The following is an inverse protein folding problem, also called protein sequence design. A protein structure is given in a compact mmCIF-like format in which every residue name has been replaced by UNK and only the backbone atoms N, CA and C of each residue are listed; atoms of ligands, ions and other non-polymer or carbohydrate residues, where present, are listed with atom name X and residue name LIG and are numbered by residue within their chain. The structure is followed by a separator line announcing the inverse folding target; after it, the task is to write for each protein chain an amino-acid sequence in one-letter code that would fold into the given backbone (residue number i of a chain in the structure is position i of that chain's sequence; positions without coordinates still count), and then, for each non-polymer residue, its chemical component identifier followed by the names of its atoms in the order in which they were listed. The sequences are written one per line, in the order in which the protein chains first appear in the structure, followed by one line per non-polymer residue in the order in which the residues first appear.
data_IF_240138465049
#
_entry.id   IF_240138465049
#
_cell.length_a   1.000
_cell.length_b   1.000
_cell.length_c   1.000
_cell.angle_alpha   90.00
_cell.angle_beta   90.00
_cell.angle_gamma   90.00
#
_symmetry.space_group_name_H-M   'P 1'
#
loop_
_entity.id
_entity.type
_entity.pdbx_description
1 polymer ?
#
# COMPACT_ATOMS: atom_id res chain seq x y z
N UNK A 1 30.84 -0.91 12.68
CA UNK A 1 29.52 -1.87 11.19
C UNK A 1 30.24 -2.45 10.52
N UNK A 2 30.26 -3.09 9.19
CA UNK A 2 30.79 -3.64 8.76
C UNK A 2 29.62 -2.84 6.92
N UNK A 3 30.75 -2.60 6.11
CA UNK A 3 29.76 -1.94 4.63
C UNK A 3 29.72 -2.98 3.81
N UNK A 4 28.60 -3.00 3.31
CA UNK A 4 27.54 -3.97 2.72
C UNK A 4 26.62 -3.23 1.82
N UNK A 5 27.35 -3.69 0.39
CA UNK A 5 26.45 -3.45 -1.31
C UNK A 5 25.44 -4.66 -1.66
N UNK A 6 24.42 -4.49 -1.68
CA UNK A 6 23.31 -5.04 -1.98
C UNK A 6 23.04 -4.42 -3.39
N UNK A 7 22.38 -5.55 -4.27
CA UNK A 7 21.57 -5.74 -5.52
C UNK A 7 20.10 -5.68 -5.10
N UNK A 8 19.36 -5.12 -5.50
CA UNK A 8 17.55 -5.06 -5.40
C UNK A 8 17.64 -4.98 -7.17
N UNK A 9 16.11 -6.33 -7.14
CA UNK A 9 15.59 -5.97 -8.86
C UNK A 9 13.86 -6.53 -8.06
N UNK A 10 13.48 -6.06 -8.95
CA UNK A 10 11.71 -6.48 -8.97
C UNK A 10 11.59 -6.33 -10.62
N UNK A 11 10.46 -7.41 -10.85
CA UNK A 11 10.12 -7.50 -12.17
C UNK A 11 8.24 -7.38 -12.40
N UNK A 12 7.53 -7.59 -10.84
CA UNK A 12 6.13 -7.48 -11.05
C UNK A 12 5.82 -6.62 -10.19
N UNK A 13 4.17 -6.10 -10.81
CA UNK A 13 3.66 -4.91 -10.02
C UNK A 13 3.91 -3.72 -10.22
N UNK A 14 3.90 -2.77 -9.04
CA UNK A 14 4.67 -1.53 -9.12
C UNK A 14 6.22 -1.56 -8.93
N UNK A 15 7.20 -1.92 -9.71
CA UNK A 15 8.14 -2.22 -9.66
C UNK A 15 9.70 -1.44 -8.57
N UNK A 16 9.66 -0.08 -9.09
CA UNK A 16 9.95 0.89 -8.07
C UNK A 16 9.56 1.15 -6.51
N UNK A 17 8.40 0.75 -6.26
CA UNK A 17 7.69 1.33 -5.25
C UNK A 17 8.31 -0.23 -4.67
N UNK A 18 8.18 -1.16 -5.14
CA UNK A 18 8.86 -2.26 -4.19
C UNK A 18 10.09 -2.58 -3.46
N UNK A 19 11.29 -2.01 -4.78
CA UNK A 19 12.60 -1.83 -4.27
C UNK A 19 12.45 -0.50 -3.14
N UNK A 20 11.63 0.53 -3.40
CA UNK A 20 11.40 1.21 -2.08
C UNK A 20 11.31 0.87 -0.53
N UNK A 21 10.17 0.12 -0.61
CA UNK A 21 9.55 -0.72 0.93
C UNK A 21 10.72 -1.57 1.07
N UNK A 22 11.48 -1.95 -0.15
CA UNK A 22 12.66 -2.91 0.90
C UNK A 22 13.72 -2.26 1.49
N UNK A 23 13.81 -1.12 0.60
CA UNK A 23 14.85 -0.08 1.69
C UNK A 23 14.47 0.40 2.73
N UNK A 24 13.21 1.08 2.71
CA UNK A 24 12.16 1.07 4.05
C UNK A 24 12.44 0.17 5.25
N UNK A 25 12.24 -1.76 4.81
CA UNK A 25 12.20 -2.25 5.47
C UNK A 25 13.44 -2.28 6.17
N UNK A 26 14.89 -2.16 5.70
CA UNK A 26 16.23 -2.72 5.47
C UNK A 26 16.23 -1.24 6.76
N UNK A 27 15.70 -0.18 6.32
CA UNK A 27 16.15 0.71 7.48
C UNK A 27 15.60 1.14 8.73
N UNK A 28 14.57 0.14 8.69
CA UNK A 28 13.55 -0.23 10.15
C UNK A 28 14.58 -0.50 11.21
N UNK A 29 15.30 -1.67 10.45
CA UNK A 29 16.45 -2.54 11.70
C UNK A 29 17.47 -1.30 12.52
N UNK A 30 17.37 -1.64 13.55
CA UNK A 30 18.01 -0.76 14.04
C UNK A 30 19.71 -0.75 14.16
N UNK A 31 20.15 -2.49 13.71
CA UNK A 31 21.45 -2.67 13.25
C UNK A 31 22.17 -2.21 12.07
N UNK A 32 20.76 -1.79 11.15
CA UNK A 32 21.38 -1.08 9.56
C UNK A 32 20.99 -0.01 9.40
N UNK A 33 22.42 0.81 8.45
CA UNK A 33 22.50 1.94 8.31
C UNK A 33 22.18 1.85 7.11
N UNK A 34 21.33 3.14 6.16
CA UNK A 34 21.03 2.91 4.64
C UNK A 34 22.46 4.13 4.47
N UNK A 35 23.26 3.97 3.73
CA UNK A 35 24.41 4.97 3.62
C UNK A 35 24.34 5.52 2.39
N UNK A 36 23.87 4.96 1.56
CA UNK A 36 23.91 5.29 -0.21
C UNK A 36 23.09 4.26 -1.01
N UNK A 37 22.09 4.98 -1.73
CA UNK A 37 20.69 4.40 -2.70
C UNK A 37 21.50 5.01 -4.50
N UNK A 38 21.79 3.91 -5.65
CA UNK A 38 21.37 4.35 -6.56
C UNK A 38 20.20 4.96 -7.22
N UNK A 39 19.90 5.07 -8.34
CA UNK A 39 18.88 5.50 -9.35
C UNK A 39 18.34 4.37 -9.44
N UNK A 40 17.24 4.52 -10.24
CA UNK A 40 16.79 2.91 -10.78
C UNK A 40 16.95 3.28 -11.77
N UNK A 41 17.30 1.75 -12.84
CA UNK A 41 17.89 1.31 -13.93
C UNK A 41 16.51 0.15 -14.18
N UNK A 42 15.98 0.53 -15.54
CA UNK A 42 15.05 -0.69 -16.36
C UNK A 42 16.52 -1.47 -16.78
N UNK A 43 16.47 -2.83 -17.10
CA UNK A 43 17.10 -4.00 -17.14
C UNK A 43 16.01 -4.74 -18.19
N UNK A 44 16.42 -5.50 -19.68
CA UNK A 44 15.80 -6.55 -20.30
C UNK A 44 16.02 -7.42 -19.13
N UNK A 45 15.52 -8.52 -19.15
CA UNK A 45 15.52 -10.13 -18.65
C UNK A 45 16.83 -10.76 -18.91
N UNK A 46 17.37 -11.38 -18.26
CA UNK A 46 18.55 -12.28 -18.42
C UNK A 46 18.26 -13.78 -18.56
N UNK A 47 17.99 -14.98 -19.10
CA UNK A 47 18.12 -16.00 -19.09
C UNK A 47 17.11 -16.70 -20.07
N UNK A 48 16.45 -15.83 -21.22
CA UNK A 48 15.88 -16.50 -22.18
C UNK A 48 14.58 -17.08 -22.12
N UNK A 49 13.81 -16.36 -20.38
CA UNK A 49 12.68 -16.54 -20.68
C UNK A 49 11.56 -15.34 -20.40
N UNK A 50 10.91 -15.35 -21.20
CA UNK A 50 9.93 -14.04 -21.61
C UNK A 50 9.13 -13.74 -20.31
N UNK A 51 9.45 -12.45 -19.90
CA UNK A 51 8.96 -11.93 -18.81
C UNK A 51 8.97 -10.03 -19.05
N UNK A 52 8.60 -9.34 -18.36
CA UNK A 52 8.64 -7.99 -18.28
C UNK A 52 9.70 -7.72 -17.36
N UNK A 53 10.32 -6.49 -18.01
CA UNK A 53 11.71 -5.88 -17.72
C UNK A 53 11.80 -5.78 -16.31
N UNK A 54 13.12 -5.92 -15.95
CA UNK A 54 13.39 -5.34 -14.28
C UNK A 54 13.87 -4.00 -14.53
N UNK A 55 13.29 -4.15 -12.92
CA UNK A 55 13.89 -2.40 -12.58
C UNK A 55 14.53 -2.70 -11.23
N UNK A 56 16.06 -2.03 -11.51
CA UNK A 56 17.04 -2.66 -10.45
C UNK A 56 17.65 -1.33 -9.83
N UNK A 57 18.31 -1.73 -8.57
CA UNK A 57 18.50 -0.75 -8.25
C UNK A 57 19.93 -0.99 -6.70
N UNK A 58 21.22 -0.32 -6.54
CA UNK A 58 21.93 -1.19 -5.38
C UNK A 58 22.00 -0.57 -4.13
N UNK A 59 22.57 -0.81 -3.20
CA UNK A 59 22.30 -0.26 -1.91
C UNK A 59 23.17 -0.30 -1.22
N UNK A 60 23.74 0.99 -1.01
CA UNK A 60 25.34 0.79 0.59
C UNK A 60 24.67 0.37 1.82
N UNK A 61 25.13 -0.62 2.71
CA UNK A 61 24.52 -0.28 3.85
C UNK A 61 25.61 -0.49 4.68
N UNK A 62 25.64 0.23 6.03
CA UNK A 62 26.60 -0.03 7.40
C UNK A 62 25.71 -1.34 8.30
N UNK A 63 26.28 -2.28 8.52
CA UNK A 63 25.25 -3.19 9.36
C UNK A 63 26.35 -3.58 10.52
N UNK A 64 25.76 -3.94 11.56
CA UNK A 64 26.57 -4.79 12.50
C UNK A 64 25.46 -6.31 12.98
N UNK A 65 25.08 -6.23 11.92
CA UNK A 65 25.07 -8.11 11.72
C UNK A 65 26.02 -8.90 11.31
N UNK A 66 25.95 -9.79 11.37
CA UNK A 66 26.46 -10.59 10.67
C UNK A 66 26.26 -11.39 9.47
N UNK A 67 27.17 -11.38 8.53
CA UNK A 67 26.33 -11.82 6.83
C UNK A 67 25.46 -12.93 7.13
N UNK A 68 25.31 -14.08 7.93
CA UNK A 68 23.64 -14.70 7.49
C UNK A 68 22.83 -13.95 8.49
N UNK A 69 23.16 -13.47 9.85
CA UNK A 69 22.00 -12.84 9.76
C UNK A 69 20.86 -11.63 9.20
N UNK A 70 22.39 -11.06 8.03
CA UNK A 70 21.36 -10.41 7.18
C UNK A 70 20.90 -10.78 6.16
N UNK A 71 21.42 -12.23 5.64
CA UNK A 71 20.82 -12.89 4.60
C UNK A 71 19.60 -13.41 5.19
N UNK A 72 19.00 -13.61 6.91
CA UNK A 72 18.10 -14.41 6.79
C UNK A 72 16.78 -12.92 7.00
N UNK A 73 17.54 -11.85 7.59
CA UNK A 73 16.66 -10.87 7.64
C UNK A 73 16.26 -10.31 5.88
N UNK A 74 16.95 -10.50 5.16
CA UNK A 74 16.76 -10.23 3.50
C UNK A 74 15.59 -11.01 3.27
N UNK A 75 15.51 -12.66 3.36
CA UNK A 75 14.77 -13.19 3.18
C UNK A 75 13.17 -12.71 3.83
N UNK A 76 13.10 -12.29 5.10
CA UNK A 76 11.87 -11.94 6.01
C UNK A 76 11.18 -10.44 4.93
N UNK A 77 12.42 -9.71 4.44
CA UNK A 77 11.60 -8.71 3.90
C UNK A 77 11.03 -9.03 3.16
N UNK A 78 11.53 -10.18 1.93
CA UNK A 78 11.17 -10.45 0.48
C UNK A 78 9.95 -11.57 0.90
N UNK A 79 9.76 -12.61 1.93
CA UNK A 79 8.61 -12.97 2.09
C UNK A 79 7.55 -11.54 2.55
N UNK A 80 7.92 -10.95 3.21
CA UNK A 80 6.77 -9.47 3.78
C UNK A 80 6.44 -9.15 2.26
N UNK A 81 7.41 -8.89 1.12
CA UNK A 81 6.98 -7.98 0.40
C UNK A 81 6.16 -9.17 -0.68
N UNK A 82 5.91 -10.54 -0.27
CA UNK A 82 4.93 -11.70 -1.71
C UNK A 82 6.14 -12.03 -2.60
N UNK A 83 7.46 -12.11 -2.32
CA UNK A 83 7.93 -12.81 -2.92
C UNK A 83 7.65 -14.11 -2.93
N UNK A 84 7.42 -15.06 -3.95
CA UNK A 84 7.12 -16.61 -4.81
C UNK A 84 7.93 -17.21 -5.51
N UNK A 85 8.95 -18.06 -4.99
CA UNK A 85 9.90 -18.88 -5.71
C UNK A 85 9.34 -20.17 -6.74
N UNK A 86 8.61 -19.72 -7.73
CA UNK A 86 8.11 -20.64 -8.31
C UNK A 86 8.70 -21.56 -9.73
N UNK A 87 9.66 -20.61 -10.15
CA UNK A 87 10.36 -20.99 -11.11
C UNK A 87 11.78 -20.23 -10.92
N UNK A 88 13.02 -20.86 -11.63
CA UNK A 88 14.56 -20.37 -11.36
C UNK A 88 14.94 -19.45 -12.66
N UNK A 89 14.82 -17.94 -11.91
CA UNK A 89 14.53 -16.47 -13.26
C UNK A 89 13.55 -16.19 -13.41
N UNK A 90 12.73 -16.72 -12.66
CA UNK A 90 10.89 -16.60 -12.79
C UNK A 90 10.69 -14.83 -12.26
N UNK A 91 9.43 -14.58 -12.72
CA UNK A 91 8.92 -13.16 -12.10
C UNK A 91 8.82 -12.83 -10.28
N UNK A 92 9.29 -11.92 -9.68
CA UNK A 92 9.03 -11.59 -8.86
C UNK A 92 8.60 -10.37 -8.38
N UNK A 93 8.40 -9.63 -7.44
CA UNK A 93 7.95 -8.52 -6.59
C UNK A 93 9.21 -7.55 -5.94
N UNK A 94 9.83 -8.78 -5.54
CA UNK A 94 11.79 -8.63 -4.69
C UNK A 94 12.27 -9.87 -4.63
N UNK A 95 13.76 -9.35 -5.47
CA UNK A 95 14.96 -10.01 -5.22
C UNK A 95 15.96 -9.27 -4.22
N UNK A 96 16.54 -9.85 -3.61
CA UNK A 96 18.13 -8.84 -2.96
C UNK A 96 18.92 -9.43 -2.57
N UNK A 97 20.23 -9.33 -3.21
CA UNK A 97 21.66 -10.35 -3.36
C UNK A 97 22.55 -9.77 -2.38
N UNK A 98 23.49 -10.23 -1.67
CA UNK A 98 24.34 -9.88 -1.25
C UNK A 98 25.94 -9.26 -2.17
N UNK A 99 26.04 -8.60 -2.50
CA UNK A 99 27.31 -8.54 -3.44
C UNK A 99 28.06 -8.51 -2.72
N UNK A 100 28.42 -7.89 -1.88
CA UNK A 100 30.12 -7.35 -1.10
C UNK A 100 29.30 -7.62 0.12
N UNK A 101 30.65 -8.35 1.25
CA UNK A 101 30.60 -7.85 2.84
C UNK A 101 31.64 -7.64 3.29
N UNK A 102 32.39 -5.95 3.49
CA UNK A 102 33.38 -6.01 4.01
C UNK A 102 34.09 -6.06 3.05
N UNK A 103 35.52 -6.54 3.18
CA UNK A 103 36.44 -7.47 2.65
C UNK A 103 36.40 -8.76 2.84
N UNK A 104 35.07 -9.65 3.32
CA UNK A 104 35.12 -10.90 3.29
C UNK A 104 35.16 -11.69 2.27
N UNK A 105 35.35 -12.96 2.15
CA UNK A 105 35.51 -13.97 1.19
C UNK A 105 34.71 -15.11 2.15
N UNK A 106 33.09 -14.78 1.65
CA UNK A 106 32.77 -16.41 2.31
C UNK A 106 31.94 -17.33 1.24
N UNK A 107 32.27 -18.58 1.29
CA UNK A 107 32.03 -19.60 0.29
C UNK A 107 31.31 -20.77 1.36
N UNK A 108 30.06 -20.70 1.38
CA UNK A 108 29.42 -21.87 2.30
C UNK A 108 28.07 -22.14 1.51
N UNK A 109 27.48 -22.89 1.62
CA UNK A 109 26.21 -23.18 0.78
C UNK A 109 24.78 -22.46 0.11
N UNK A 110 24.81 -21.87 1.61
CA UNK A 110 23.67 -20.61 1.29
C UNK A 110 24.70 -19.30 1.26
N UNK A 111 25.43 -19.20 1.39
CA UNK A 111 26.00 -17.36 0.87
C UNK A 111 27.07 -17.44 0.44
N UNK A 112 27.48 -17.25 -0.95
CA UNK A 112 29.06 -16.70 -1.85
C UNK A 112 29.10 -15.16 -1.50
N UNK A 113 29.97 -14.80 -0.72
CA UNK A 113 30.43 -13.15 -1.05
C UNK A 113 31.75 -13.31 -1.83
N UNK A 114 32.44 -12.69 -2.36
CA UNK A 114 31.66 -11.54 -3.18
C UNK A 114 30.52 -12.68 -4.50
N UNK A 115 29.31 -12.11 -4.79
CA UNK A 115 28.63 -12.80 -5.08
C UNK A 115 28.96 -13.20 -6.32
N UNK A 116 28.68 -14.43 -6.99
CA UNK A 116 29.75 -15.30 -7.55
C UNK A 116 29.34 -14.83 -9.44
N UNK A 117 27.91 -14.34 -9.43
CA UNK A 117 27.67 -13.97 -10.70
C UNK A 117 28.01 -11.76 -10.69
N UNK A 118 28.57 -11.35 -9.62
CA UNK A 118 28.56 -9.92 -9.61
C UNK A 118 29.37 -9.37 -10.81
N UNK A 119 30.39 -9.52 -10.98
CA UNK A 119 31.14 -9.15 -12.50
C UNK A 119 30.72 -10.03 -13.88
N UNK A 120 29.77 -10.64 -13.77
CA UNK A 120 28.70 -10.98 -15.29
C UNK A 120 26.80 -10.09 -15.45
N UNK A 121 27.14 -9.27 -14.57
CA UNK A 121 25.50 -9.05 -14.72
C UNK A 121 25.99 -7.61 -14.72
N UNK A 122 25.62 -6.66 -16.38
CA UNK A 122 25.85 -5.47 -16.03
C UNK A 122 24.42 -4.77 -15.33
N UNK A 123 23.52 -5.24 -15.32
CA UNK A 123 22.03 -4.65 -14.30
C UNK A 123 22.80 -4.99 -12.98
N UNK A 124 23.27 -5.15 -12.67
CA UNK A 124 24.21 -5.25 -10.98
C UNK A 124 25.28 -4.12 -10.43
N UNK A 125 25.94 -4.16 -12.00
CA UNK A 125 27.24 -3.23 -12.03
C UNK A 125 27.24 -2.27 -12.16
N UNK A 126 26.14 -1.77 -13.03
CA UNK A 126 25.73 0.00 -13.66
C UNK A 126 25.17 0.63 -11.82
N UNK A 127 24.09 0.13 -11.35
CA UNK A 127 23.66 0.58 -10.73
C UNK A 127 25.06 0.62 -9.21
N UNK A 128 25.64 -0.15 -8.97
CA UNK A 128 26.72 -0.39 -8.20
C UNK A 128 27.79 0.35 -8.33
N UNK A 129 28.26 0.78 -9.32
CA UNK A 129 29.22 1.92 -9.55
C UNK A 129 28.87 3.64 -9.11
N UNK A 130 27.68 3.62 -9.43
CA UNK A 130 27.16 5.19 -8.50
C UNK A 130 27.60 4.91 -7.09
N UNK A 131 27.58 4.07 -6.09
CA UNK A 131 27.33 3.78 -4.60
C UNK A 131 28.50 3.36 -4.19
N UNK A 132 29.99 2.86 -4.97
CA UNK A 132 31.08 2.39 -4.52
C UNK A 132 31.70 3.71 -4.08
N UNK A 133 32.11 3.36 -3.10
CA UNK A 133 33.34 3.99 -2.10
C UNK A 133 34.46 4.12 -2.68
N UNK A 134 34.92 5.78 -2.88
CA UNK A 134 36.70 5.85 -3.37
C UNK A 134 37.53 4.87 -2.75
N UNK A 135 38.19 3.85 -3.42
CA UNK A 135 39.40 3.07 -2.65
C UNK A 135 38.75 1.98 -2.49
N UNK A 136 37.25 1.70 -2.96
CA UNK A 136 37.02 0.25 -2.40
C UNK A 136 37.72 -0.84 -3.76
N UNK A 137 37.99 -1.80 -3.02
CA UNK A 137 38.95 -2.95 -3.16
C UNK A 137 38.73 -3.45 -4.58
N UNK A 138 37.41 -3.83 -4.73
CA UNK A 138 36.58 -3.85 -5.96
C UNK A 138 36.76 -2.78 -7.33
N UNK A 139 37.00 -1.92 -6.85
CA UNK A 139 36.27 -0.59 -8.00
C UNK A 139 37.22 -1.08 -9.31
N UNK A 140 38.39 -1.25 -9.79
CA UNK A 140 38.87 -1.49 -10.67
C UNK A 140 38.24 -2.41 -11.12
N UNK A 141 37.69 -4.10 -10.92
CA UNK A 141 37.11 -4.93 -10.94
C UNK A 141 35.77 -4.79 -11.69
N UNK A 142 34.87 -3.95 -11.29
CA UNK A 142 33.40 -3.46 -11.66
C UNK A 142 33.68 -2.49 -12.82
N UNK A 143 34.69 -1.70 -12.95
CA UNK A 143 34.86 -0.72 -13.96
C UNK A 143 35.09 -1.77 -15.23
N UNK A 144 36.49 -2.78 -15.06
CA UNK A 144 36.59 -3.49 -16.32
C UNK A 144 35.46 -4.41 -16.46
N UNK A 145 34.90 -4.86 -15.50
CA UNK A 145 33.51 -5.74 -15.82
C UNK A 145 32.46 -5.29 -16.53
N UNK A 146 32.06 -3.68 -16.46
CA UNK A 146 31.45 -3.13 -16.91
C UNK A 146 31.36 -2.70 -18.61
N UNK A 147 33.00 -2.24 -18.38
CA UNK A 147 33.66 -2.34 -20.24
C UNK A 147 33.30 -3.38 -21.01
N UNK A 148 33.93 -4.40 -20.79
CA UNK A 148 33.66 -5.69 -20.80
C UNK A 148 32.42 -6.55 -21.57
N UNK A 149 31.24 -5.83 -20.69
CA UNK A 149 29.56 -6.23 -20.51
C UNK A 149 29.26 -5.23 -21.61
N UNK A 150 29.76 -4.29 -22.06
CA UNK A 150 29.19 -3.16 -22.14
C UNK A 150 28.50 -3.54 -23.77
N UNK A 151 29.30 -4.51 -24.76
CA UNK A 151 28.83 -4.94 -26.40
C UNK A 151 27.61 -6.24 -25.96
N UNK A 152 27.02 -6.46 -24.89
CA UNK A 152 26.17 -7.41 -24.81
C UNK A 152 25.11 -6.98 -25.17
N UNK A 153 23.96 -7.61 -25.71
CA UNK A 153 22.51 -7.66 -25.96
C UNK A 153 21.35 -6.94 -24.92
N UNK A 154 22.09 -6.81 -23.90
CA UNK A 154 21.07 -5.90 -21.88
C UNK A 154 21.15 -4.72 -22.63
N UNK A 155 19.65 -4.46 -22.91
CA UNK A 155 19.02 -2.76 -22.62
C UNK A 155 19.19 -2.33 -21.32
N UNK A 156 19.86 -1.56 -21.03
CA UNK A 156 19.78 -0.76 -19.98
C UNK A 156 19.59 0.57 -19.63
N UNK A 157 18.40 0.85 -19.16
CA UNK A 157 18.32 2.60 -19.13
C UNK A 157 17.74 3.61 -17.67
N UNK A 158 18.76 4.32 -17.35
CA UNK A 158 18.24 5.18 -15.89
C UNK A 158 16.61 5.27 -16.52
N UNK A 159 16.07 5.00 -14.81
CA UNK A 159 14.54 5.80 -14.89
C UNK A 159 14.79 6.52 -14.14
N UNK A 160 13.99 7.45 -13.96
CA UNK A 160 13.91 8.17 -13.29
C UNK A 160 13.28 8.11 -11.47
N UNK A 161 13.50 8.64 -11.05
CA UNK A 161 13.21 8.49 -9.27
C UNK A 161 11.75 8.55 -9.45
N UNK A 162 11.04 7.68 -9.14
CA UNK A 162 9.47 8.19 -9.00
C UNK A 162 9.67 8.77 -7.60
N UNK A 163 9.13 10.05 -7.59
CA UNK A 163 9.03 10.98 -6.41
C UNK A 163 8.26 10.26 -5.27
N UNK A 164 8.29 10.45 -4.14
CA UNK A 164 7.26 9.49 -3.01
C UNK A 164 5.77 9.99 -3.15
N UNK A 165 5.11 9.37 -3.45
CA UNK A 165 3.32 9.10 -3.78
C UNK A 165 2.45 10.39 -3.25
N UNK A 166 3.39 10.96 -2.05
CA UNK A 166 3.19 12.57 -1.52
C UNK A 166 3.57 13.34 -2.50
N UNK A 167 4.90 13.67 -2.61
CA UNK A 167 5.62 14.46 -3.90
C UNK A 167 5.12 14.41 -4.83
N UNK A 168 4.77 12.80 -5.13
CA UNK A 168 3.71 12.90 -7.01
C UNK A 168 2.27 14.01 -6.83
N UNK A 169 1.77 13.86 -5.88
CA UNK A 169 0.25 14.56 -5.04
C UNK A 169 1.03 15.98 -5.22
N UNK A 170 1.99 16.54 -4.50
CA UNK A 170 2.06 17.94 -4.60
C UNK A 170 2.75 18.26 -5.63
N UNK A 171 3.08 17.67 -6.77
CA UNK A 171 3.64 18.53 -7.75
C UNK A 171 2.29 18.29 -8.78
N UNK A 172 1.52 17.23 -8.56
CA UNK A 172 -0.03 17.50 -9.57
C UNK A 172 -0.81 18.72 -9.33
N UNK A 173 -0.92 18.63 -7.75
CA UNK A 173 -2.02 20.42 -7.01
C UNK A 173 -1.13 21.42 -7.37
N UNK A 174 0.53 21.56 -7.48
CA UNK A 174 0.76 22.94 -8.02
C UNK A 174 0.49 22.84 -10.10
N UNK A 175 0.89 21.61 -10.36
CA UNK A 175 -0.22 21.55 -11.54
C UNK A 175 -1.26 22.07 -11.57
N UNK A 176 -2.06 21.65 -11.09
CA UNK A 176 -3.32 22.35 -11.21
C UNK A 176 -3.72 23.31 -10.71
N UNK A 177 -2.95 24.08 -9.51
CA UNK A 177 -2.92 25.48 -9.62
C UNK A 177 -2.96 26.56 -10.46
N UNK A 178 -1.46 26.06 -11.45
CA UNK A 178 -1.38 27.02 -12.65
C UNK A 178 -2.06 26.76 -13.63
N UNK A 179 -2.63 25.41 -13.71
CA UNK A 179 -3.61 25.16 -14.88
C UNK A 179 -5.38 25.96 -14.89
N UNK A 180 -5.61 26.30 -13.60
CA UNK A 180 -6.85 27.37 -13.13
C UNK A 180 -6.75 28.65 -13.17
N UNK A 181 -5.06 29.13 -13.35
CA UNK A 181 -4.97 30.76 -13.57
C UNK A 181 -4.66 31.33 -12.19
N UNK A 182 -4.14 30.19 -11.15
CA UNK A 182 -3.41 30.96 -10.05
C UNK A 182 -2.34 31.24 -10.01
N UNK A 183 -1.52 31.64 -9.64
CA UNK A 183 -0.34 32.03 -8.97
C UNK A 183 0.09 30.55 -7.91
N UNK A 184 0.69 29.66 -8.14
CA UNK A 184 1.11 28.93 -6.95
C UNK A 184 1.98 29.16 -6.05
N UNK A 185 2.92 30.74 -6.41
CA UNK A 185 3.90 31.07 -5.50
C UNK A 185 3.44 32.37 -4.67
N UNK A 186 1.77 31.96 -4.66
CA UNK A 186 1.57 33.85 -3.52
C UNK A 186 1.69 32.57 -2.28
N UNK A 187 1.50 33.84 -1.58
CA UNK A 187 1.77 33.36 0.15
C UNK A 187 0.22 32.25 0.55
N UNK A 188 -0.63 32.46 0.10
CA UNK A 188 -1.84 31.64 0.50
C UNK A 188 -1.60 30.26 -0.02
N UNK A 189 -0.59 30.12 -0.90
CA UNK A 189 -1.10 28.57 -1.68
C UNK A 189 0.29 28.02 -1.69
N UNK A 190 1.69 28.56 -1.17
CA UNK A 190 2.84 27.82 -1.05
C UNK A 190 2.78 26.36 -0.42
N UNK A 191 1.88 26.25 0.79
CA UNK A 191 1.79 24.94 1.58
C UNK A 191 0.31 24.31 0.85
N UNK A 192 0.28 24.65 0.22
CA UNK A 192 -1.17 24.16 -0.15
C UNK A 192 -1.06 22.56 -0.96
N UNK A 193 -0.14 22.54 -1.95
CA UNK A 193 0.02 21.28 -2.32
C UNK A 193 0.66 20.03 -0.75
N UNK A 194 1.57 20.49 -0.22
CA UNK A 194 1.60 19.88 0.98
C UNK A 194 0.65 19.23 1.93
N UNK A 195 -0.46 20.35 1.83
CA UNK A 195 -1.47 20.55 2.39
C UNK A 195 -2.11 19.42 2.09
N UNK A 196 -3.22 19.48 0.53
CA UNK A 196 -3.88 18.55 -0.11
C UNK A 196 -2.86 17.36 -0.22
N UNK A 197 -1.71 17.17 -0.31
CA UNK A 197 -1.36 15.32 -0.14
C UNK A 197 -1.49 15.03 1.06
N UNK A 198 -1.11 15.94 2.15
CA UNK A 198 -1.36 15.07 3.60
C UNK A 198 -2.98 15.12 3.73
N UNK A 199 -3.91 15.52 3.25
CA UNK A 199 -5.49 15.39 3.33
C UNK A 199 -5.81 14.13 2.31
N UNK A 200 -5.15 14.30 1.22
CA UNK A 200 -5.54 12.77 0.82
C UNK A 200 -4.86 11.40 1.38
N UNK A 201 -3.43 11.22 2.35
CA UNK A 201 -3.07 10.22 3.24
C UNK A 201 -4.08 10.05 4.21
N UNK A 202 -4.64 11.29 4.32
CA UNK A 202 -5.89 10.56 5.70
C UNK A 202 -7.79 10.38 4.96
N UNK A 203 -8.22 10.76 3.97
CA UNK A 203 -9.22 10.68 4.01
C UNK A 203 -9.38 9.51 2.85
N UNK A 204 -8.05 8.80 2.08
CA UNK A 204 -7.74 7.89 1.75
C UNK A 204 -7.03 6.84 2.55
N UNK A 205 -7.19 6.89 3.68
CA UNK A 205 -6.06 6.16 4.41
C UNK A 205 -6.36 4.98 4.23
N UNK A 206 -8.06 4.09 3.67
CA UNK A 206 -7.94 3.06 3.65
C UNK A 206 -7.98 2.59 2.05
N UNK A 207 -7.44 2.96 1.42
CA UNK A 207 -7.57 2.86 -0.17
C UNK A 207 -6.41 1.72 -0.61
N UNK A 208 -5.41 1.66 0.15
CA UNK A 208 -4.29 0.33 -0.03
C UNK A 208 -4.70 -0.91 0.99
N UNK A 209 -5.59 -0.76 1.86
CA UNK A 209 -6.10 -1.48 2.96
C UNK A 209 -6.83 -3.26 1.97
N UNK A 210 -6.50 -4.39 2.48
CA UNK A 210 -7.37 -5.19 1.45
C UNK A 210 -7.99 -6.05 2.96
N UNK A 211 -8.03 -5.91 4.14
CA UNK A 211 -9.18 -6.30 4.91
C UNK A 211 -8.98 -5.45 6.15
N UNK A 212 -10.17 -5.46 7.04
CA UNK A 212 -10.61 -4.49 8.17
C UNK A 212 -9.87 -5.66 9.47
N UNK A 213 -9.12 -5.46 10.15
CA UNK A 213 -8.48 -6.25 11.03
C UNK A 213 -9.14 -5.48 12.62
N UNK A 214 -9.33 -4.45 12.67
CA UNK A 214 -9.39 -3.70 13.98
C UNK A 214 -10.87 -3.76 14.96
N UNK A 215 -11.29 -5.16 15.07
CA UNK A 215 -12.57 -5.97 15.70
C UNK A 215 -12.18 -6.70 16.73
N UNK A 216 -13.24 -6.43 17.78
CA UNK A 216 -12.75 -7.32 18.56
C UNK A 216 -14.66 -8.01 18.76
N UNK A 217 -14.89 -9.28 18.96
CA UNK A 217 -15.96 -9.94 19.59
C UNK A 217 -15.71 -10.40 21.09
N UNK A 218 -16.90 -10.65 21.48
CA UNK A 218 -17.47 -10.63 22.46
C UNK A 218 -18.60 -11.93 22.65
N UNK A 219 -18.80 -12.51 23.83
CA UNK A 219 -20.06 -13.50 23.64
C UNK A 219 -20.17 -12.69 24.96
N UNK A 220 -21.90 -13.28 25.05
CA UNK A 220 -22.89 -12.86 26.25
C UNK A 220 -23.60 -14.00 26.32
N UNK A 221 -24.14 -14.08 27.63
CA UNK A 221 -25.26 -15.26 27.81
C UNK A 221 -26.55 -14.95 27.03
N UNK A 222 -26.90 -16.32 26.57
CA UNK A 222 -28.09 -16.73 25.47
C UNK A 222 -29.42 -16.20 26.49
N UNK A 223 -30.10 -15.34 25.59
CA UNK A 223 -31.33 -15.56 26.00
C UNK A 223 -32.07 -15.92 25.11
N UNK A 224 -33.36 -16.19 25.12
CA UNK A 224 -34.44 -16.71 24.26
C UNK A 224 -34.85 -15.65 23.25
N UNK A 225 -34.52 -14.60 23.62
CA UNK A 225 -34.98 -13.91 22.78
C UNK A 225 -33.97 -13.17 21.78
N UNK A 226 -33.51 -13.35 21.07
CA UNK A 226 -32.33 -12.87 19.94
C UNK A 226 -33.24 -11.22 19.77
N UNK A 227 -32.11 -10.21 20.51
CA UNK A 227 -32.52 -8.25 20.32
C UNK A 227 -31.73 -7.65 18.84
N UNK A 228 -32.26 -7.06 18.45
CA UNK A 228 -31.55 -6.13 17.33
C UNK A 228 -30.79 -5.05 18.27
N UNK A 229 -29.58 -5.18 17.40
CA UNK A 229 -28.16 -4.02 18.03
C UNK A 229 -28.77 -2.77 17.31
N UNK A 230 -28.43 -1.83 17.52
CA UNK A 230 -28.60 -0.72 16.58
C UNK A 230 -27.82 0.41 17.13
N UNK A 231 -26.87 0.75 15.64
CA UNK A 231 -25.76 1.78 16.41
C UNK A 231 -26.17 2.79 15.60
N UNK A 232 -27.04 3.51 15.79
CA UNK A 232 -27.50 4.90 14.32
C UNK A 232 -26.56 6.19 14.49
N UNK A 233 -27.11 7.01 13.11
CA UNK A 233 -26.37 7.93 13.34
C UNK A 233 -25.02 8.62 13.45
N UNK A 234 -24.29 7.67 12.69
CA UNK A 234 -22.86 7.24 12.79
C UNK A 234 -22.53 8.37 11.54
N UNK A 235 -21.69 9.74 11.98
CA UNK A 235 -21.34 10.17 11.28
C UNK A 235 -20.11 10.49 10.00
N UNK A 236 -20.13 9.98 8.80
CA UNK A 236 -18.86 9.78 8.25
C UNK A 236 -19.01 11.17 6.73
N UNK A 237 -17.66 10.84 6.65
CA UNK A 237 -16.96 11.41 5.57
C UNK A 237 -16.23 10.43 4.37
N UNK A 238 -16.73 10.62 2.86
CA UNK A 238 -16.15 10.32 1.68
C UNK A 238 -16.13 10.64 0.67
N UNK A 239 -15.35 10.15 -0.31
CA UNK A 239 -14.95 10.91 -1.52
C UNK A 239 -15.20 10.53 -2.50
N UNK A 240 -15.95 10.65 -3.26
CA UNK A 240 -16.84 10.24 -4.34
C UNK A 240 -15.49 9.92 -6.25
N UNK A 241 -15.72 8.50 -6.68
CA UNK A 241 -14.82 8.34 -7.09
C UNK A 241 -14.70 8.82 -8.50
N UNK A 242 -15.87 9.58 -9.31
CA UNK A 242 -16.40 9.95 -10.22
C UNK A 242 -15.76 11.19 -10.64
N UNK A 243 -15.82 12.17 -9.36
CA UNK A 243 -15.20 13.45 -9.22
C UNK A 243 -14.50 13.90 -8.03
N UNK A 244 -13.69 13.14 -7.41
CA UNK A 244 -12.90 13.38 -6.17
C UNK A 244 -13.35 14.04 -5.30
N UNK A 245 -14.85 14.68 -5.70
CA UNK A 245 -15.72 15.41 -4.43
C UNK A 245 -15.98 14.65 -3.29
N UNK A 246 -15.97 15.66 -2.28
CA UNK A 246 -16.88 15.01 -1.18
C UNK A 246 -18.27 14.59 -0.67
N UNK A 247 -18.84 13.63 -0.44
CA UNK A 247 -20.20 13.23 0.13
C UNK A 247 -19.85 13.35 1.21
N UNK A 248 -20.78 13.21 2.49
CA UNK A 248 -21.03 13.27 3.78
C UNK A 248 -22.15 12.84 4.51
N UNK A 249 -22.39 12.44 5.17
CA UNK A 249 -23.83 11.79 5.81
C UNK A 249 -23.77 11.46 7.02
N UNK A 250 -24.95 10.59 7.11
CA UNK A 250 -24.66 9.53 8.61
C UNK A 250 -25.18 7.99 8.10
N UNK A 251 -24.62 7.39 8.62
CA UNK A 251 -24.61 5.22 8.55
C UNK A 251 -25.85 4.87 9.60
N UNK A 252 -26.54 4.47 9.77
CA UNK A 252 -27.35 3.27 10.72
C UNK A 252 -26.91 1.91 10.24
N UNK A 253 -26.20 1.05 11.41
CA UNK A 253 -25.77 0.05 11.30
C UNK A 253 -26.62 -0.25 12.18
N UNK A 254 -27.60 -2.30 12.36
CA UNK A 254 -28.06 -2.56 13.25
C UNK A 254 -27.43 -4.16 12.33
N UNK A 255 -27.46 -5.26 13.45
CA UNK A 255 -27.49 -6.85 13.21
C UNK A 255 -28.01 -7.30 14.09
N UNK A 256 -28.33 -8.47 13.83
CA UNK A 256 -28.85 -9.48 14.96
C UNK A 256 -28.41 -10.31 15.67
N UNK A 257 -27.40 -10.96 17.02
CA UNK A 257 -26.85 -12.25 17.10
C UNK A 257 -27.24 -13.21 16.80
N UNK A 258 -25.79 -14.17 17.02
CA UNK A 258 -26.32 -15.49 16.21
C UNK A 258 -25.79 -16.12 17.55
N UNK A 259 -26.20 -17.30 18.31
CA UNK A 259 -25.47 -17.62 19.42
C UNK A 259 -24.56 -16.61 20.13
N UNK A 260 -24.85 -15.62 20.63
CA UNK A 260 -24.59 -14.80 21.60
C UNK A 260 -23.61 -14.06 21.77
N UNK A 261 -23.29 -13.93 20.25
CA UNK A 261 -21.73 -13.60 19.52
C UNK A 261 -22.53 -12.15 19.43
N UNK A 262 -21.25 -10.99 19.96
CA UNK A 262 -21.69 -9.68 19.39
C UNK A 262 -20.12 -8.81 19.21
N UNK A 263 -20.51 -8.09 18.61
CA UNK A 263 -18.95 -7.39 18.29
C UNK A 263 -19.08 -5.61 19.18
N UNK A 264 -17.80 -5.46 19.62
CA UNK A 264 -17.90 -4.22 20.44
C UNK A 264 -18.12 -3.26 19.75
N UNK A 265 -19.07 -2.20 20.34
CA UNK A 265 -19.57 -1.37 20.02
C UNK A 265 -19.41 -0.09 18.99
N UNK A 266 -17.66 0.04 19.62
CA UNK A 266 -16.34 1.24 19.14
C UNK A 266 -16.44 0.65 17.58
N UNK A 267 -16.58 -0.69 17.81
CA UNK A 267 -15.79 -1.27 16.16
C UNK A 267 -16.54 -0.73 15.12
N UNK A 268 -17.99 -0.65 15.22
CA UNK A 268 -19.17 -0.69 14.02
C UNK A 268 -18.45 1.07 13.34
N UNK A 269 -18.40 1.93 14.28
CA UNK A 269 -18.35 3.12 13.67
C UNK A 269 -16.44 2.82 13.42
N UNK A 270 -15.83 2.49 13.72
CA UNK A 270 -14.13 1.79 12.76
C UNK A 270 -14.25 1.16 11.07
N UNK A 271 -15.45 0.13 11.15
CA UNK A 271 -15.96 -0.46 10.25
C UNK A 271 -16.35 0.96 9.22
N UNK A 272 -17.37 1.74 9.41
CA UNK A 272 -17.60 2.66 8.54
C UNK A 272 -16.70 3.66 7.98
N UNK A 273 -15.64 4.08 8.41
CA UNK A 273 -14.50 4.67 8.93
C UNK A 273 -13.56 4.15 7.53
N UNK A 274 -13.70 2.61 7.66
CA UNK A 274 -12.70 1.83 7.18
C UNK A 274 -13.21 1.84 5.55
N UNK A 275 -14.76 1.90 5.31
CA UNK A 275 -15.45 1.41 4.50
C UNK A 275 -15.36 3.08 3.77
N UNK A 276 -15.19 4.25 4.23
CA UNK A 276 -15.41 5.24 3.84
C UNK A 276 -14.30 6.16 3.44
N UNK A 277 -12.59 5.73 4.01
CA UNK A 277 -11.52 6.28 3.50
C UNK A 277 -11.18 5.81 2.24
N UNK A 278 -11.93 5.45 1.35
CA UNK A 278 -11.21 5.69 0.09
C UNK A 278 -12.11 6.06 -1.04
N UNK A 279 -11.61 6.28 -2.17
CA UNK A 279 -12.54 6.55 -3.20
C UNK A 279 -13.66 5.36 -3.57
N UNK A 280 -15.25 5.97 -3.72
CA UNK A 280 -16.34 5.19 -3.42
C UNK A 280 -17.56 5.99 -3.93
N UNK A 281 -18.84 5.29 -4.39
CA UNK A 281 -19.77 5.18 -4.26
C UNK A 281 -20.57 5.25 -2.94
N UNK A 282 -21.62 5.80 -2.90
CA UNK A 282 -22.67 5.53 -1.58
C UNK A 282 -23.31 4.18 -1.78
N UNK A 283 -23.37 3.63 -2.97
CA UNK A 283 -23.84 2.26 -2.71
C UNK A 283 -23.35 0.88 -2.18
N UNK A 284 -22.08 1.58 -2.63
CA UNK A 284 -20.56 0.63 -2.21
C UNK A 284 -20.49 0.61 -0.79
N UNK A 285 -20.46 1.81 -0.28
CA UNK A 285 -20.06 1.50 1.16
C UNK A 285 -21.48 0.95 1.77
N UNK A 286 -22.78 1.06 1.83
CA UNK A 286 -23.76 0.41 2.14
C UNK A 286 -23.86 -1.14 2.43
N UNK A 287 -23.22 -1.62 1.38
CA UNK A 287 -22.85 -2.87 0.55
C UNK A 287 -21.62 -3.07 1.70
N UNK A 288 -20.71 -2.74 1.35
CA UNK A 288 -19.82 -3.26 1.92
C UNK A 288 -19.58 -3.18 3.34
N UNK A 289 -20.46 -2.31 3.97
CA UNK A 289 -20.52 -2.59 5.91
C UNK A 289 -21.44 -3.54 6.17
N UNK A 290 -22.20 -3.86 5.47
CA UNK A 290 -22.88 -5.37 5.67
C UNK A 290 -22.41 -6.40 5.40
N UNK A 291 -21.73 -6.83 4.64
CA UNK A 291 -21.28 -7.33 4.03
C UNK A 291 -19.73 -7.95 4.89
N UNK A 292 -18.88 -7.18 5.17
CA UNK A 292 -17.52 -7.03 5.82
C UNK A 292 -18.56 -7.67 7.75
N UNK A 293 -19.20 -6.74 7.81
CA UNK A 293 -20.15 -6.97 9.58
C UNK A 293 -20.44 -8.31 9.11
N UNK A 294 -20.92 -9.08 7.71
CA UNK A 294 -21.74 -10.19 8.27
C UNK A 294 -20.37 -11.63 8.13
N UNK A 295 -19.37 -11.28 7.63
CA UNK A 295 -18.50 -11.86 7.45
C UNK A 295 -17.63 -12.29 8.74
N UNK A 296 -17.24 -11.22 9.30
CA UNK A 296 -17.02 -11.15 10.51
C UNK A 296 -17.23 -11.56 11.88
N UNK A 297 -18.60 -11.52 12.05
CA UNK A 297 -19.72 -11.69 13.14
C UNK A 297 -20.45 -12.55 12.57
N UNK A 298 -20.73 -13.27 11.45
CA UNK A 298 -22.22 -14.35 11.08
C UNK A 298 -23.28 -14.47 12.20
N UNK A 299 -24.35 -13.13 11.58
CA UNK A 299 -24.82 -12.48 12.73
C UNK A 299 -26.70 -13.54 11.93
N UNK A 300 -27.83 -13.71 12.82
CA UNK A 300 -28.78 -13.80 11.69
C UNK A 300 -29.26 -13.02 11.00
N UNK A 301 -28.92 -11.55 11.07
CA UNK A 301 -29.09 -11.03 10.14
C UNK A 301 -28.20 -9.59 9.90
N UNK A 302 -27.86 -8.66 8.87
CA UNK A 302 -27.70 -7.05 9.02
C UNK A 302 -28.30 -6.30 8.14
N UNK A 303 -28.63 -4.91 8.83
CA UNK A 303 -29.10 -3.52 7.96
C UNK A 303 -28.41 -2.44 8.20
N UNK A 304 -28.20 -2.45 6.90
CA UNK A 304 -27.42 -0.52 6.89
C UNK A 304 -28.10 0.29 5.80
N UNK A 305 -28.35 1.79 6.59
CA UNK A 305 -29.09 2.74 5.93
C UNK A 305 -28.14 3.91 5.64
N UNK A 306 -27.32 4.17 4.89
CA UNK A 306 -26.97 5.22 4.72
C UNK A 306 -27.79 6.56 3.77
N UNK A 307 -27.56 7.77 4.79
CA UNK A 307 -28.09 9.38 3.77
C UNK A 307 -27.03 10.13 3.94
N UNK A 308 -26.81 10.41 2.62
CA UNK A 308 -25.54 11.25 2.39
C UNK A 308 -25.95 12.88 1.29
N UNK A 309 -25.00 13.71 1.67
CA UNK A 309 -25.24 14.74 0.60
C UNK A 309 -23.71 14.66 -0.37
N UNK A 310 -24.00 14.91 -1.38
CA UNK A 310 -23.03 14.87 -2.69
C UNK A 310 -22.83 16.15 -2.87
N UNK A 311 -21.29 16.74 -3.13
CA UNK A 311 -20.86 17.35 -3.43
C UNK A 311 -21.05 17.78 -4.63
N UNK A 312 -20.51 16.89 -5.47
CA UNK A 312 -20.87 16.51 -6.86
C UNK A 312 -22.06 16.80 -7.44
N UNK A 313 -23.23 17.06 -6.59
CA UNK A 313 -24.39 17.30 -7.20
C UNK A 313 -24.76 18.68 -6.53
N UNK A 314 -24.31 19.12 -5.15
CA UNK A 314 -24.60 20.37 -4.56
C UNK A 314 -24.07 21.91 -5.17
N UNK A 315 -22.51 21.53 -5.34
CA UNK A 315 -22.00 22.77 -5.68
C UNK A 315 -21.49 23.23 -7.13
N UNK A 316 -21.63 21.87 -7.87
CA UNK A 316 -21.57 21.84 -9.41
C UNK A 316 -22.59 21.06 -10.04
N UNK A 317 -22.63 21.41 -11.26
CA UNK A 317 -23.03 20.65 -12.27
C UNK A 317 -25.10 20.89 -12.02
N UNK A 318 -25.97 20.66 -11.88
CA UNK A 318 -27.29 20.68 -11.49
C UNK A 318 -27.58 21.33 -10.05
N UNK A 319 -26.35 21.65 -9.32
CA UNK A 319 -26.39 22.67 -7.73
C UNK A 319 -27.87 22.33 -7.57
N UNK A 320 -28.26 21.22 -7.21
CA UNK A 320 -29.41 20.82 -6.16
C UNK A 320 -29.15 20.94 -4.69
N UNK A 321 -29.18 22.16 -3.94
CA UNK A 321 -28.43 22.05 -2.40
C UNK A 321 -29.39 21.35 -1.77
N UNK A 322 -29.37 20.70 -0.54
CA UNK A 322 -30.05 20.01 0.47
C UNK A 322 -30.33 18.94 -0.20
N UNK A 323 -30.06 18.21 -1.11
CA UNK A 323 -30.56 16.96 -1.83
C UNK A 323 -29.82 16.06 -1.10
N UNK A 324 -30.59 14.98 -0.40
CA UNK A 324 -30.13 13.87 0.03
C UNK A 324 -30.24 12.24 -0.81
N UNK A 325 -29.22 11.78 -0.76
CA UNK A 325 -29.00 10.58 -1.12
C UNK A 325 -29.51 9.24 -0.25
N UNK A 326 -30.15 8.03 -0.07
CA UNK A 326 -30.58 7.11 0.37
C UNK A 326 -30.15 6.16 0.33
N UNK A 327 -29.65 5.14 0.81
CA UNK A 327 -29.04 3.73 0.31
C UNK A 327 -29.55 2.88 1.28
N UNK A 328 -29.76 1.45 1.48
CA UNK A 328 -30.35 0.43 2.10
C UNK A 328 -29.81 -0.76 1.28
N UNK A 329 -29.58 -1.33 2.36
CA UNK A 329 -28.68 -2.76 2.16
C UNK A 329 -29.18 -4.07 3.59
N UNK A 330 -29.44 -5.01 3.43
CA UNK A 330 -30.17 -5.65 4.34
C UNK A 330 -29.99 -7.15 3.51
N UNK A 331 -29.59 -7.74 5.00
CA UNK A 331 -28.57 -10.07 4.64
C UNK A 331 -29.50 -10.48 5.85
N UNK A 332 -29.68 -11.63 5.86
CA UNK A 332 -30.40 -12.79 6.28
C UNK A 332 -31.77 -12.25 7.22
N UNK A 333 -32.19 -11.86 8.14
CA UNK A 333 -33.42 -11.88 8.92
C UNK A 333 -33.88 -10.69 8.34
N UNK A 334 -33.18 -9.63 8.37
CA UNK A 334 -33.57 -8.24 7.82
C UNK A 334 -33.78 -8.30 6.12
N UNK A 335 -33.72 -9.06 5.59
CA UNK A 335 -34.28 -9.09 4.26
C UNK A 335 -35.29 -9.96 4.19
N UNK A 336 -35.02 -11.32 4.70
CA UNK A 336 -36.06 -12.53 4.64
C UNK A 336 -37.48 -12.34 5.25
N UNK A 337 -37.16 -11.53 6.63
CA UNK A 337 -38.14 -11.26 7.21
C UNK A 337 -39.14 -9.68 7.36
N UNK A 338 -40.33 -9.30 6.96
CA UNK A 338 -40.45 -8.15 6.46
C UNK A 338 -41.43 -7.30 7.92
N UNK A 339 -41.24 -7.96 8.99
CA UNK A 339 -41.86 -7.40 10.28
C UNK A 339 -40.80 -6.86 10.81
N UNK A 340 -39.52 -8.07 11.07
CA UNK A 340 -38.10 -7.06 11.58
C UNK A 340 -37.59 -6.06 10.67
N UNK A 341 -37.70 -6.11 9.76
CA UNK A 341 -37.26 -4.62 8.77
C UNK A 341 -38.13 -3.30 8.68
N UNK A 342 -39.17 -3.82 8.94
CA UNK A 342 -40.37 -2.67 9.18
C UNK A 342 -40.04 -1.91 10.77
N UNK A 343 -39.45 -3.02 11.55
CA UNK A 343 -39.26 -2.18 12.98
C UNK A 343 -37.83 -1.79 12.86
N UNK A 344 -37.01 -2.02 12.04
CA UNK A 344 -35.64 -1.30 11.99
C UNK A 344 -35.54 0.22 11.38
N UNK A 345 -36.30 0.22 9.92
CA UNK A 345 -37.00 1.52 9.38
C UNK A 345 -37.78 2.31 10.65
N UNK A 346 -38.66 1.75 11.06
CA UNK A 346 -38.89 2.85 12.26
C UNK A 346 -38.15 3.11 12.96
N UNK A 347 -37.87 2.75 13.63
CA UNK A 347 -36.43 3.20 14.83
C UNK A 347 -35.10 4.31 14.23
N UNK A 348 -35.43 4.19 12.75
CA UNK A 348 -34.80 5.31 12.16
C UNK A 348 -35.03 6.45 12.41
N UNK A 349 -36.29 6.78 12.49
CA UNK A 349 -37.14 7.97 12.14
C UNK A 349 -37.17 8.82 14.06
#
# INVERSE_FOLDING_TARGET
MQTVYLSLGSNIGDKQAYLQDAVSLLGQNSAILIDKKSKFYQTSPVGGVEQDDFVNMAVKISTTLEAKQLLALIHEIEAKLKRVRKIHWGPRTIDIDILFYGNDQISEEDLIVPHKEVFNRLFVLVPLLEILEPGFSHEQQVKQAIEKLKNTEQEIVELPTEKPARKRIEFAVREILSAVGEDPDREGLLETPERVAKMYEEILSSQKLTQFEEYKLFKIEKTDQDQTILIKDIPFYSMCEHHILPFFGKANVAYIPKDGNIIGLSKIPRLVNYVSHKLSVQENITRDIAEILNDILEPKGVAVVVEARHMCVEMRGVKKGNSQTKTSFFMGEFEENRETRLEFLESLN
#
